data_IF_393226493874
#
_entry.id   IF_393226493874
#
_cell.length_a   1.000
_cell.length_b   1.000
_cell.length_c   1.000
_cell.angle_alpha   90.00
_cell.angle_beta   90.00
_cell.angle_gamma   90.00
#
_symmetry.space_group_name_H-M   'P 1'
#
loop_
_entity.id
_entity.type
_entity.pdbx_description
1 polymer ?
#
# COMPACT_ATOMS: atom_id res chain seq x y z
N UNK A 1 1.37 1.12 -35.97
CA UNK A 1 0.82 2.51 -35.53
C UNK A 1 0.95 2.22 -33.86
N UNK A 2 1.76 3.03 -33.01
CA UNK A 2 2.04 3.24 -31.86
C UNK A 2 0.73 3.58 -30.96
N UNK A 3 -0.27 3.07 -30.03
CA UNK A 3 -1.29 3.15 -29.25
C UNK A 3 -0.92 4.00 -28.45
N UNK A 4 0.32 4.98 -28.30
CA UNK A 4 0.54 5.91 -27.33
C UNK A 4 -0.29 7.40 -27.51
N UNK A 5 -0.98 7.48 -28.57
CA UNK A 5 -1.75 8.60 -28.81
C UNK A 5 -2.98 9.01 -28.39
N UNK A 6 -3.75 7.88 -27.54
CA UNK A 6 -5.00 7.99 -27.23
C UNK A 6 -4.90 7.95 -25.31
N UNK A 7 -3.85 8.55 -24.80
CA UNK A 7 -4.15 8.35 -23.40
C UNK A 7 -4.82 9.86 -22.97
N UNK A 8 -5.90 10.31 -22.48
CA UNK A 8 -6.24 11.72 -22.10
C UNK A 8 -5.19 12.22 -21.48
N UNK A 9 -4.85 13.87 -21.54
CA UNK A 9 -4.12 14.49 -20.63
C UNK A 9 -4.53 14.29 -18.87
N UNK A 10 -5.52 14.22 -18.74
CA UNK A 10 -5.83 13.76 -17.47
C UNK A 10 -5.09 12.50 -16.78
N UNK A 11 -5.15 10.91 -17.44
CA UNK A 11 -4.86 10.27 -17.02
C UNK A 11 -3.04 10.24 -16.90
N UNK A 12 -2.71 11.40 -17.64
CA UNK A 12 -0.90 11.28 -17.47
C UNK A 12 -0.89 12.11 -16.03
N UNK A 13 -2.04 13.29 -15.98
CA UNK A 13 -1.84 13.92 -14.35
C UNK A 13 -2.09 12.95 -13.59
N UNK A 14 -3.21 12.24 -13.53
CA UNK A 14 -3.34 11.50 -12.22
C UNK A 14 -2.26 10.23 -12.27
N UNK A 15 -1.74 9.94 -13.17
CA UNK A 15 -0.46 9.19 -13.01
C UNK A 15 0.77 9.74 -12.07
N UNK A 16 1.25 10.84 -12.63
CA UNK A 16 2.06 11.76 -11.96
C UNK A 16 1.48 11.92 -10.49
N UNK A 17 0.07 12.45 -9.87
CA UNK A 17 -0.10 12.84 -9.13
C UNK A 17 0.06 11.26 -8.14
N UNK A 18 0.02 10.29 -8.67
CA UNK A 18 -0.05 8.86 -7.53
C UNK A 18 1.71 8.87 -7.47
N UNK A 19 1.96 9.02 -8.46
CA UNK A 19 3.47 8.27 -8.70
C UNK A 19 4.38 9.52 -7.49
N UNK A 20 4.18 10.80 -7.51
CA UNK A 20 4.52 11.92 -5.88
C UNK A 20 3.49 11.60 -4.95
N UNK A 21 2.64 11.14 -4.68
CA UNK A 21 2.54 10.41 -3.39
C UNK A 21 2.92 9.39 -3.02
N UNK A 22 3.36 8.04 -3.89
CA UNK A 22 4.72 7.13 -3.60
C UNK A 22 5.65 7.94 -3.43
N UNK A 23 6.39 8.83 -4.09
CA UNK A 23 7.65 9.41 -3.56
C UNK A 23 7.49 10.00 -2.54
N UNK A 24 6.53 10.74 -1.76
CA UNK A 24 6.52 10.77 -0.30
C UNK A 24 6.27 10.08 0.90
N UNK A 25 5.90 9.04 0.02
CA UNK A 25 5.61 7.25 0.91
C UNK A 25 7.23 6.89 1.08
N UNK A 26 7.68 7.12 0.09
CA UNK A 26 9.15 6.25 0.20
C UNK A 26 9.89 7.38 0.94
N UNK A 27 10.03 8.69 0.70
CA UNK A 27 10.84 9.29 1.47
C UNK A 27 10.24 9.54 3.24
N UNK A 28 9.16 9.11 3.73
CA UNK A 28 8.45 8.60 4.84
C UNK A 28 9.14 7.55 5.37
N UNK A 29 9.60 6.62 4.61
CA UNK A 29 9.98 5.38 5.08
C UNK A 29 11.58 5.27 4.75
N UNK A 30 12.34 6.46 4.40
CA UNK A 30 14.04 7.04 4.48
C UNK A 30 14.35 6.38 3.11
N UNK A 31 13.65 5.90 2.28
CA UNK A 31 13.87 5.52 1.13
C UNK A 31 13.94 5.54 -0.24
N UNK A 32 14.91 5.97 -1.09
CA UNK A 32 14.86 6.55 -2.60
C UNK A 32 14.08 5.21 -3.24
N UNK A 33 13.45 5.85 -4.37
CA UNK A 33 13.01 5.01 -5.38
C UNK A 33 13.85 4.06 -6.23
N UNK A 34 15.17 4.75 -6.84
CA UNK A 34 16.32 3.80 -7.23
C UNK A 34 16.68 2.72 -6.05
N UNK A 35 16.90 2.80 -5.10
CA UNK A 35 17.06 1.63 -4.60
C UNK A 35 15.88 1.01 -4.10
N UNK A 36 15.09 1.14 -4.70
CA UNK A 36 13.69 -0.01 -4.28
C UNK A 36 13.42 -0.37 -5.64
N UNK A 37 14.11 -0.01 -6.72
CA UNK A 37 13.76 -0.21 -8.03
C UNK A 37 15.13 -1.50 -8.31
N UNK A 38 16.66 -1.53 -7.51
CA UNK A 38 17.61 -2.12 -7.50
C UNK A 38 16.84 -3.28 -7.06
N UNK A 39 16.11 -2.85 -5.68
CA UNK A 39 15.93 -4.58 -4.80
C UNK A 39 15.12 -5.04 -5.99
N UNK A 40 13.80 -4.30 -6.72
CA UNK A 40 12.74 -5.46 -7.58
C UNK A 40 13.77 -6.04 -8.85
N UNK A 41 14.50 -5.12 -9.17
CA UNK A 41 15.31 -6.19 -10.19
C UNK A 41 16.42 -6.91 -9.69
N UNK A 42 16.81 -6.97 -8.82
CA UNK A 42 17.55 -7.71 -7.94
C UNK A 42 16.39 -9.15 -7.82
N UNK A 43 15.42 -9.16 -7.19
CA UNK A 43 14.46 -10.03 -6.70
C UNK A 43 13.50 -10.79 -8.16
N UNK A 44 14.06 -11.77 -8.41
CA UNK A 44 13.36 -12.38 -9.63
C UNK A 44 11.76 -13.28 -9.15
N UNK A 45 11.80 -13.48 -7.86
CA UNK A 45 10.73 -13.71 -7.42
C UNK A 45 9.50 -12.76 -7.31
N UNK A 46 9.52 -11.47 -7.53
CA UNK A 46 9.02 -10.86 -7.43
C UNK A 46 8.03 -10.38 -5.84
N UNK A 47 8.80 -10.78 -5.21
CA UNK A 47 8.52 -10.97 -3.56
C UNK A 47 8.59 -9.26 -2.91
N UNK A 48 10.09 -8.58 -3.30
CA UNK A 48 9.89 -7.54 -3.15
C UNK A 48 9.01 -6.30 -3.95
N UNK A 49 8.47 -6.53 -5.14
CA UNK A 49 7.61 -5.98 -5.56
C UNK A 49 6.07 -6.00 -4.75
N UNK A 50 5.96 -7.04 -4.18
CA UNK A 50 4.72 -7.39 -3.78
C UNK A 50 4.40 -6.69 -2.70
N UNK A 51 5.48 -6.85 -1.75
CA UNK A 51 5.81 -6.51 -0.52
C UNK A 51 5.99 -4.48 -0.52
N UNK A 52 6.60 -4.06 -1.36
CA UNK A 52 6.68 -2.43 -1.38
C UNK A 52 5.06 -2.09 -1.63
N UNK A 53 4.52 -2.32 -2.37
CA UNK A 53 3.01 -2.19 -2.84
C UNK A 53 2.07 -2.48 -1.45
N UNK A 54 2.25 -3.47 -0.93
CA UNK A 54 1.75 -3.62 0.14
C UNK A 54 1.67 -2.95 1.26
N UNK A 55 2.86 -2.23 1.28
CA UNK A 55 3.05 -1.14 2.42
C UNK A 55 2.51 0.35 1.85
N UNK A 56 2.83 0.19 1.05
CA UNK A 56 2.56 1.27 0.17
C UNK A 56 0.90 1.41 0.13
N UNK A 57 -0.09 0.69 -0.43
CA UNK A 57 -1.59 0.12 0.19
C UNK A 57 -1.76 0.80 1.67
N UNK A 58 -1.14 0.39 2.71
CA UNK A 58 -1.28 0.24 4.06
C UNK A 58 -1.23 1.93 4.06
N UNK A 59 -0.53 2.47 3.93
CA UNK A 59 0.09 3.68 3.92
C UNK A 59 -1.26 4.49 3.29
N UNK A 60 -1.52 4.23 2.25
CA UNK A 60 -2.65 4.86 1.76
C UNK A 60 -4.26 5.37 3.14
N UNK A 61 -4.27 3.51 3.31
CA UNK A 61 -5.20 2.99 3.94
C UNK A 61 -5.54 3.88 5.35
N UNK A 62 -4.10 3.90 5.75
CA UNK A 62 -4.22 4.90 6.75
C UNK A 62 -3.44 6.67 6.85
N UNK A 63 -3.57 7.21 5.59
CA UNK A 63 -3.19 8.51 5.42
C UNK A 63 -4.52 8.95 5.62
N UNK A 64 -4.45 10.37 6.15
CA UNK A 64 -5.61 11.22 6.04
C UNK A 64 -5.21 12.67 5.33
N UNK A 65 -6.49 13.28 4.94
CA UNK A 65 -6.07 14.91 4.40
C UNK A 65 -5.57 15.97 5.05
N UNK A 66 -5.22 17.01 5.45
CA UNK A 66 -4.65 18.02 5.88
C UNK A 66 -5.91 18.62 7.02
N UNK A 67 -7.20 18.14 6.46
CA UNK A 67 -8.47 18.29 7.39
C UNK A 67 -8.50 17.08 8.43
N UNK A 68 -7.50 15.93 8.50
CA UNK A 68 -7.46 15.07 9.33
C UNK A 68 -8.79 13.50 9.12
N UNK A 69 -9.51 14.42 7.47
CA UNK A 69 -10.39 13.10 6.88
C UNK A 69 -9.32 11.69 6.05
N UNK A 70 -9.77 10.80 6.42
CA UNK A 70 -9.13 9.74 5.56
C UNK A 70 -9.49 10.10 3.90
N UNK A 71 -8.44 9.47 3.26
CA UNK A 71 -8.34 10.12 1.64
C UNK A 71 -9.78 9.05 1.73
N UNK A 72 -10.58 9.72 0.00
CA UNK A 72 -11.79 9.24 -0.58
C UNK A 72 -11.25 8.15 -1.57
N UNK A 73 -12.16 7.20 -1.24
CA UNK A 73 -12.09 5.60 -1.71
C UNK A 73 -11.44 5.98 -2.96
N UNK A 74 -12.34 6.51 -3.88
CA UNK A 74 -11.36 6.61 -5.60
C UNK A 74 -10.42 7.22 -5.45
N UNK A 75 -9.62 8.03 -4.75
CA UNK A 75 -8.36 8.52 -4.40
C UNK A 75 -7.16 7.32 -4.41
N UNK A 76 -7.76 6.46 -3.60
CA UNK A 76 -6.94 5.37 -2.76
C UNK A 76 -6.67 4.23 -3.90
N UNK A 77 -8.02 4.00 -4.46
CA UNK A 77 -7.78 3.12 -5.85
C UNK A 77 -7.07 3.75 -6.80
N UNK A 78 -7.28 5.05 -7.35
CA UNK A 78 -6.93 5.70 -8.16
C UNK A 78 -4.78 5.43 -8.15
N UNK A 79 -4.54 5.94 -6.60
CA UNK A 79 -2.83 5.85 -6.63
C UNK A 79 -2.44 4.59 -7.04
N UNK A 80 -3.24 3.59 -6.46
CA UNK A 80 -2.34 2.30 -6.02
C UNK A 80 -2.69 1.99 -7.04
N UNK A 81 -3.67 1.78 -8.18
CA UNK A 81 -3.46 1.15 -9.45
C UNK A 81 -2.92 2.35 -10.59
N UNK A 82 -2.05 3.52 -10.63
CA UNK A 82 -1.42 3.86 -11.53
C UNK A 82 0.37 3.81 -11.01
N UNK A 83 0.53 3.19 -9.61
CA UNK A 83 1.65 2.78 -9.41
C UNK A 83 1.92 1.48 -9.13
N UNK A 84 1.04 0.57 -9.26
CA UNK A 84 1.20 -0.78 -9.73
C UNK A 84 1.26 -1.18 -11.08
N UNK A 85 0.34 -0.29 -11.89
CA UNK A 85 0.52 -0.31 -13.47
C UNK A 85 2.00 0.28 -13.96
N UNK A 86 2.25 1.25 -13.01
CA UNK A 86 4.08 1.50 -13.65
C UNK A 86 4.84 0.87 -13.33
N UNK A 87 4.74 0.09 -11.97
CA UNK A 87 5.43 -1.29 -11.63
C UNK A 87 5.51 -2.61 -12.59
N UNK A 88 4.11 -2.63 -12.94
CA UNK A 88 4.14 -3.72 -13.99
C UNK A 88 4.53 -3.17 -14.93
N UNK A 89 4.54 -2.13 -15.47
CA UNK A 89 5.07 -1.70 -17.04
C UNK A 89 6.66 -1.85 -16.96
N UNK A 90 7.39 -1.06 -15.82
CA UNK A 90 8.88 -1.49 -15.83
C UNK A 90 9.53 -2.56 -15.47
N UNK A 91 8.74 -3.65 -15.15
CA UNK A 91 8.91 -5.06 -14.53
C UNK A 91 8.24 -6.08 -15.40
N UNK A 92 8.00 -5.87 -16.32
CA UNK A 92 7.48 -6.98 -17.72
C UNK A 92 8.11 -8.01 -17.25
N UNK A 93 9.02 -8.65 -17.21
CA UNK A 93 9.46 -10.21 -16.95
C UNK A 93 8.96 -10.63 -15.36
N UNK A 94 8.54 -10.21 -14.35
CA UNK A 94 7.91 -9.88 -13.36
C UNK A 94 6.58 -9.86 -13.34
N UNK A 95 5.95 -9.45 -14.27
CA UNK A 95 4.23 -9.41 -14.29
C UNK A 95 3.35 -10.06 -14.29
N UNK A 96 3.94 -11.67 -14.94
CA UNK A 96 3.27 -12.65 -14.45
C UNK A 96 3.40 -13.26 -13.02
N UNK A 97 3.95 -13.04 -12.40
CA UNK A 97 3.94 -13.52 -10.97
C UNK A 97 3.39 -12.56 -9.80
N UNK A 98 3.63 -11.58 -10.20
CA UNK A 98 3.13 -10.31 -9.38
C UNK A 98 1.46 -9.31 -9.68
N UNK A 99 1.35 -9.67 -11.05
CA UNK A 99 -0.13 -8.95 -11.43
C UNK A 99 -1.28 -9.35 -10.69
N UNK A 100 -1.29 -11.03 -10.50
CA UNK A 100 -2.57 -11.23 -9.74
C UNK A 100 -2.34 -11.04 -8.09
N UNK A 101 -1.23 -11.21 -7.52
CA UNK A 101 -1.17 -10.60 -5.85
C UNK A 101 -1.24 -9.11 -5.96
N UNK A 102 -0.43 -8.33 -6.81
CA UNK A 102 -0.73 -6.69 -6.59
C UNK A 102 -2.72 -6.77 -7.02
N UNK A 103 -3.05 -7.62 -8.17
CA UNK A 103 -4.87 -6.76 -7.52
C UNK A 103 -5.84 -7.51 -6.09
N UNK A 104 -5.00 -8.41 -6.34
CA UNK A 104 -5.64 -9.16 -4.36
C UNK A 104 -5.32 -7.80 -3.77
N UNK A 105 -3.76 -7.29 -3.51
CA UNK A 105 -3.89 -6.17 -2.72
C UNK A 105 -4.57 -4.89 -3.12
N UNK A 106 -5.32 -4.92 -3.99
CA UNK A 106 -5.78 -3.80 -4.55
C UNK A 106 -7.34 -4.28 -4.04
N UNK A 107 -7.91 -4.97 -4.24
CA UNK A 107 -9.36 -5.23 -4.02
C UNK A 107 -9.11 -5.56 -2.75
N UNK A 108 -8.18 -5.72 -1.51
CA UNK A 108 -8.58 -6.18 0.01
C UNK A 108 -8.72 -4.53 0.10
N UNK A 109 -7.67 -3.49 -0.49
CA UNK A 109 -8.03 -2.26 -0.36
C UNK A 109 -9.00 -1.57 -0.62
N UNK A 110 -9.28 -1.50 -1.40
CA UNK A 110 -10.92 -1.18 -1.62
C UNK A 110 -11.82 -1.67 -0.85
N UNK A 111 -12.12 -2.72 -0.30
CA UNK A 111 -12.23 -3.74 0.40
C UNK A 111 -13.02 -2.79 1.78
N UNK A 112 -11.18 -2.67 2.28
CA UNK A 112 -11.15 -2.22 3.82
C UNK A 112 -11.47 -0.41 3.59
N UNK A 113 -11.67 0.19 2.50
CA UNK A 113 -11.93 1.63 2.22
C UNK A 113 -13.34 1.75 2.43
N UNK A 114 -14.29 0.78 1.91
CA UNK A 114 -15.68 0.73 1.95
C UNK A 114 -16.49 0.30 3.00
N UNK A 115 -15.60 -0.16 3.75
CA UNK A 115 -15.90 -0.54 5.62
C UNK A 115 -16.18 0.86 6.41
N UNK A 116 -14.54 1.99 6.02
CA UNK A 116 -15.13 3.32 6.67
C UNK A 116 -16.17 4.05 6.26
N UNK A 117 -16.96 4.03 5.15
CA UNK A 117 -17.72 4.97 4.63
C UNK A 117 -18.84 4.75 5.22
N UNK A 118 -19.38 3.20 5.37
CA UNK A 118 -20.59 3.39 5.96
C UNK A 118 -20.89 2.73 7.74
N UNK A 119 -19.81 2.73 8.34
CA UNK A 119 -20.06 1.94 9.67
C UNK A 119 -18.88 2.10 10.54
N UNK A 120 -18.80 3.32 11.12
CA UNK A 120 -17.80 2.79 12.23
C UNK A 120 -17.44 4.45 13.21
N UNK A 121 -18.41 4.69 13.84
CA UNK A 121 -17.90 5.88 14.69
C UNK A 121 -18.19 5.50 16.31
N UNK A 122 -17.49 4.50 16.42
CA UNK A 122 -17.17 3.82 17.54
C UNK A 122 -15.61 3.71 17.59
N UNK A 123 -14.66 4.98 18.03
CA UNK A 123 -13.55 4.80 17.76
C UNK A 123 -13.22 3.35 19.40
N UNK A 124 -12.63 2.25 19.32
CA UNK A 124 -11.74 2.06 19.95
C UNK A 124 -10.35 2.44 19.58
N UNK A 125 -9.81 3.35 20.56
CA UNK A 125 -8.21 3.58 20.29
C UNK A 125 -7.78 2.95 19.06
N UNK A 126 -6.56 3.41 18.26
CA UNK A 126 -5.82 2.56 17.60
C UNK A 126 -5.36 2.11 18.19
N UNK A 127 -5.33 0.17 17.93
CA UNK A 127 -4.31 -0.23 18.58
C UNK A 127 -2.87 0.17 18.95
N UNK A 128 -2.49 0.84 19.59
CA UNK A 128 -0.95 1.23 19.74
C UNK A 128 0.01 0.10 19.73
N UNK A 129 1.31 0.43 19.20
CA UNK A 129 2.62 -0.35 19.33
C UNK A 129 2.56 -0.74 20.87
N UNK A 130 2.48 0.03 21.83
CA UNK A 130 2.13 -0.28 23.23
C UNK A 130 1.33 -1.21 23.42
N UNK A 131 -0.06 -1.16 22.80
CA UNK A 131 -1.31 -2.19 22.84
C UNK A 131 -0.75 -3.73 22.56
N UNK A 132 0.02 -3.56 21.35
CA UNK A 132 0.37 -5.31 20.63
C UNK A 132 1.74 -5.30 21.65
N UNK A 133 2.60 -4.64 22.20
CA UNK A 133 3.89 -4.63 23.28
C UNK A 133 2.71 -5.58 24.89
N UNK A 134 1.59 -4.80 25.20
CA UNK A 134 1.09 -5.51 26.53
C UNK A 134 0.14 -6.68 26.04
N UNK A 135 -0.03 -6.77 24.75
CA UNK A 135 -0.55 -8.10 24.28
C UNK A 135 0.72 -9.13 24.44
N UNK A 136 1.39 -9.21 24.09
CA UNK A 136 2.73 -10.22 23.58
C UNK A 136 3.14 -10.09 25.26
N UNK A 137 3.21 -8.90 25.80
CA UNK A 137 3.79 -9.41 26.80
C UNK A 137 2.79 -10.49 28.09
N UNK A 138 1.39 -9.96 28.11
CA UNK A 138 0.33 -10.81 28.75
C UNK A 138 0.24 -12.54 28.56
N UNK A 139 0.53 -12.71 27.00
CA UNK A 139 0.48 -13.83 26.54
C UNK A 139 2.04 -14.78 27.41
N UNK A 140 2.95 -14.10 27.45
CA UNK A 140 4.44 -14.76 27.58
C UNK A 140 4.08 -14.67 29.03
N UNK A 141 3.20 -13.91 30.19
CA UNK A 141 3.03 -14.07 31.30
C UNK A 141 2.52 -15.20 31.89
N UNK A 142 1.45 -15.44 31.17
CA UNK A 142 0.63 -16.47 31.50
C UNK A 142 0.74 -17.85 31.08
N UNK A 143 1.92 -17.68 29.58
CA UNK A 143 2.65 -18.94 29.47
C UNK A 143 3.31 -19.26 30.43
N UNK A 144 4.38 -18.52 31.07
CA UNK A 144 5.57 -18.97 32.19
C UNK A 144 4.48 -18.98 33.88
N UNK A 145 3.43 -18.92 33.46
CA UNK A 145 2.40 -19.04 34.66
C UNK A 145 1.25 -20.25 34.83
N UNK A 146 1.26 -20.72 33.87
CA UNK A 146 0.71 -22.31 33.63
C UNK A 146 1.96 -23.03 33.41
N UNK A 147 2.51 -23.08 34.65
CA UNK A 147 3.55 -24.06 34.63
C UNK A 147 3.25 -23.88 36.43
N UNK A 148 2.33 -25.20 36.96
CA UNK A 148 2.29 -25.65 38.09
C UNK A 148 1.09 -27.04 37.52
#
# INVERSE_FOLDING_TARGET
>A
MTTAAITPGNTHRARTTALDAYKAFLAAESTARPAVNAAIAADTSGRTLVLVMDKFALSLACKTTAGGKALAKNTISSYYSNVKNHYLDAFEGQRSVCERKLAKIGTTLEKHCATKDSVFTNKTPACTLKDLQALTTAIFKNAASARD
#
